data_IF_216051250714
#
_entry.id   IF_216051250714
#
_cell.length_a   1.000
_cell.length_b   1.000
_cell.length_c   1.000
_cell.angle_alpha   90.00
_cell.angle_beta   90.00
_cell.angle_gamma   90.00
#
_symmetry.space_group_name_H-M   'P 1'
#
loop_
_entity.id
_entity.type
_entity.pdbx_description
1 polymer ?
#
# COMPACT_ATOMS: atom_id res chain seq x y z
N UNK A 1 18.46 -36.82 10.35
CA UNK A 1 17.42 -36.26 11.01
C UNK A 1 17.96 -35.24 10.23
N UNK A 2 17.16 -35.37 8.70
CA UNK A 2 17.04 -33.01 8.82
C UNK A 2 15.87 -33.79 7.50
N UNK A 3 14.49 -33.98 7.64
CA UNK A 3 13.14 -33.72 7.06
C UNK A 3 13.49 -32.32 6.21
N UNK A 4 14.13 -31.79 5.22
CA UNK A 4 13.76 -30.71 4.99
C UNK A 4 12.27 -30.61 4.18
N UNK A 5 11.28 -30.70 4.44
CA UNK A 5 9.96 -30.16 4.25
C UNK A 5 10.47 -29.55 2.79
N UNK A 6 9.95 -30.47 2.03
CA UNK A 6 9.57 -29.71 0.24
C UNK A 6 8.49 -29.20 0.57
N UNK A 7 7.20 -29.90 1.12
CA UNK A 7 5.53 -29.66 1.37
C UNK A 7 5.60 -28.06 1.88
N UNK A 8 6.17 -27.55 1.44
CA UNK A 8 5.51 -25.61 1.65
C UNK A 8 4.73 -25.62 0.56
N UNK A 9 3.50 -26.55 0.61
CA UNK A 9 2.43 -26.24 -0.16
C UNK A 9 1.51 -24.88 -0.42
N UNK A 10 1.72 -24.89 -1.87
CA UNK A 10 1.63 -23.54 -2.19
C UNK A 10 -0.01 -22.81 -2.02
N UNK A 11 -0.02 -21.98 -0.76
CA UNK A 11 -1.41 -21.90 -0.38
C UNK A 11 -2.52 -21.33 -2.04
N UNK A 12 -3.34 -22.20 -1.96
CA UNK A 12 -4.29 -22.67 -3.55
C UNK A 12 -4.92 -20.82 -3.23
N UNK A 13 -4.82 -19.98 -2.39
CA UNK A 13 -5.22 -18.67 -2.41
C UNK A 13 -3.88 -17.89 -2.53
N UNK A 14 -2.70 -18.03 -2.48
CA UNK A 14 -1.83 -17.30 -3.12
C UNK A 14 -1.79 -17.77 -5.27
N UNK A 15 -2.39 -19.00 -4.85
CA UNK A 15 -2.19 -19.30 -6.31
C UNK A 15 -3.53 -18.87 -7.23
N UNK A 16 -4.39 -18.72 -7.04
CA UNK A 16 -5.67 -17.87 -6.81
C UNK A 16 -5.44 -16.27 -7.63
N UNK A 17 -4.56 -15.75 -6.33
CA UNK A 17 -3.69 -14.17 -6.57
C UNK A 17 -3.28 -13.83 -7.54
N UNK A 18 -2.26 -15.06 -7.79
CA UNK A 18 -0.92 -15.72 -9.24
C UNK A 18 -1.83 -15.31 -10.51
N UNK A 19 -2.92 -16.32 -10.37
CA UNK A 19 -3.60 -16.30 -11.83
C UNK A 19 -4.70 -15.39 -12.22
N UNK A 20 -4.96 -14.71 -10.94
CA UNK A 20 -5.76 -13.12 -11.50
C UNK A 20 -5.07 -12.17 -12.76
N UNK A 21 -5.55 -11.62 -13.65
CA UNK A 21 -4.75 -11.04 -14.97
C UNK A 21 -4.46 -9.76 -14.14
N UNK A 22 -5.15 -9.54 -13.41
CA UNK A 22 -4.43 -7.79 -12.46
C UNK A 22 -3.02 -7.82 -11.63
N UNK A 23 -2.48 -9.03 -11.48
CA UNK A 23 -1.30 -9.48 -11.04
C UNK A 23 0.26 -9.27 -11.17
N UNK A 24 0.09 -9.21 -12.58
CA UNK A 24 1.30 -8.67 -13.39
C UNK A 24 1.57 -7.35 -13.02
N UNK A 25 -0.07 -6.48 -13.35
CA UNK A 25 0.26 -5.35 -13.27
C UNK A 25 0.48 -4.52 -11.86
N UNK A 26 -0.46 -5.09 -10.72
CA UNK A 26 -0.06 -4.94 -9.30
C UNK A 26 1.55 -5.10 -9.24
N UNK A 27 1.94 -6.55 -9.14
CA UNK A 27 3.73 -6.17 -8.55
C UNK A 27 4.30 -5.70 -9.39
N UNK A 28 3.97 -5.18 -10.57
CA UNK A 28 4.93 -4.45 -11.55
C UNK A 28 4.68 -2.93 -10.39
N UNK A 29 3.80 -1.76 -9.90
CA UNK A 29 3.33 -1.05 -9.54
C UNK A 29 4.13 -1.17 -8.01
N UNK A 30 3.64 -2.28 -7.56
CA UNK A 30 4.68 -2.35 -6.07
C UNK A 30 5.92 -2.42 -6.24
N UNK A 31 6.67 -3.36 -6.85
CA UNK A 31 7.89 -3.20 -7.38
C UNK A 31 8.78 -1.96 -7.11
N UNK A 32 7.65 -0.79 -8.39
CA UNK A 32 8.08 0.24 -8.42
C UNK A 32 8.05 1.04 -7.63
N UNK A 33 7.34 0.30 -6.22
CA UNK A 33 7.66 1.26 -5.08
C UNK A 33 5.73 2.77 -5.32
N UNK A 34 4.94 2.19 -6.18
CA UNK A 34 3.42 2.89 -5.81
C UNK A 34 3.18 2.42 -4.72
N UNK A 35 1.99 3.34 -4.22
CA UNK A 35 1.21 2.94 -3.23
C UNK A 35 0.07 2.66 -3.95
N UNK A 36 -0.86 1.59 -3.34
CA UNK A 36 -2.09 0.96 -3.92
C UNK A 36 -3.15 1.64 -2.81
N UNK A 37 -3.63 3.17 -2.96
CA UNK A 37 -4.72 3.92 -2.12
C UNK A 37 -6.34 2.59 -2.32
N UNK A 38 -6.87 2.73 -1.58
CA UNK A 38 -8.87 2.97 -1.89
C UNK A 38 -9.12 3.25 -3.29
N UNK A 39 -8.72 4.43 -3.85
CA UNK A 39 -9.03 4.48 -5.27
C UNK A 39 -8.52 3.52 -6.55
N UNK A 40 -7.85 2.81 -6.73
CA UNK A 40 -7.69 1.48 -7.60
C UNK A 40 -8.39 0.50 -6.80
N UNK A 41 -10.21 0.50 -6.55
CA UNK A 41 -10.57 -0.58 -5.97
C UNK A 41 -10.34 -1.81 -6.39
N UNK A 42 -10.51 -2.11 -7.35
CA UNK A 42 -10.07 -3.56 -8.06
C UNK A 42 -8.47 -4.23 -7.01
N UNK A 43 -7.85 -3.18 -7.33
CA UNK A 43 -6.16 -3.92 -6.72
C UNK A 43 -6.31 -3.60 -5.43
N UNK A 44 -6.92 -2.72 -5.06
CA UNK A 44 -7.14 -2.56 -3.09
C UNK A 44 -7.90 -3.69 -2.59
N UNK A 45 -8.74 -4.34 -3.17
CA UNK A 45 -9.93 -5.55 -3.30
C UNK A 45 -9.12 -6.64 -3.19
N UNK A 46 -7.86 -7.20 -4.36
CA UNK A 46 -7.34 -7.89 -4.23
C UNK A 46 -6.29 -8.26 -3.36
N UNK A 47 -5.45 -6.93 -3.38
CA UNK A 47 -4.63 -6.77 -1.76
C UNK A 47 -5.52 -7.14 -0.26
N UNK A 48 -6.29 -6.68 0.11
CA UNK A 48 -7.32 -6.79 1.34
C UNK A 48 -7.50 -8.70 1.59
N UNK A 49 -8.12 -9.35 0.15
CA UNK A 49 -8.43 -10.82 0.36
C UNK A 49 -7.10 -11.79 0.23
N UNK A 50 -6.19 -11.11 -0.22
CA UNK A 50 -4.64 -12.08 -0.25
C UNK A 50 -4.02 -11.37 0.50
N UNK A 51 -4.13 -10.49 1.64
CA UNK A 51 -3.23 -9.90 2.35
C UNK A 51 -1.57 -10.87 3.33
N UNK A 52 -2.45 -12.30 3.61
CA UNK A 52 -1.21 -12.75 4.03
C UNK A 52 -0.53 -13.30 3.19
N UNK A 53 -1.47 -14.24 2.16
CA UNK A 53 -0.59 -14.91 1.39
C UNK A 53 0.54 -14.28 0.39
N UNK A 54 0.16 -12.95 0.37
CA UNK A 54 1.04 -11.73 -0.51
C UNK A 54 2.25 -11.50 0.33
N UNK A 55 1.67 -11.28 1.51
CA UNK A 55 3.11 -10.77 3.01
C UNK A 55 4.09 -11.91 2.36
N UNK A 56 3.40 -13.09 2.92
CA UNK A 56 4.58 -14.44 2.99
C UNK A 56 5.29 -14.27 1.40
N UNK A 57 4.79 -14.08 0.50
CA UNK A 57 5.30 -14.08 -0.67
C UNK A 57 6.47 -13.00 -0.92
N UNK A 58 6.06 -11.76 -0.75
CA UNK A 58 6.82 -10.57 -0.79
C UNK A 58 8.09 -10.78 -0.06
N UNK A 59 7.68 -11.71 1.60
CA UNK A 59 8.92 -11.77 2.24
C UNK A 59 10.06 -12.54 1.95
N UNK A 60 9.58 -13.67 0.78
CA UNK A 60 10.76 -14.43 0.15
C UNK A 60 11.91 -13.54 -0.54
N UNK A 61 11.42 -12.13 -1.07
CA UNK A 61 12.18 -11.25 -2.04
C UNK A 61 12.64 -10.40 -1.00
N UNK A 62 12.17 -10.58 0.23
CA UNK A 62 13.30 -9.55 1.68
C UNK A 62 12.48 -8.00 1.42
N UNK A 63 11.14 -8.25 0.81
CA UNK A 63 10.01 -7.09 0.86
C UNK A 63 9.33 -7.36 1.77
N UNK A 64 8.66 -6.18 2.44
CA UNK A 64 7.17 -6.55 3.24
C UNK A 64 6.43 -5.47 3.06
N UNK A 65 5.13 -6.72 2.69
CA UNK A 65 3.90 -5.63 2.22
C UNK A 65 3.28 -4.87 3.86
N UNK A 66 3.33 -3.83 3.30
CA UNK A 66 2.54 -3.05 4.65
C UNK A 66 1.53 -2.51 4.66
N UNK A 67 0.09 -2.64 5.30
CA UNK A 67 -0.72 -1.60 5.13
C UNK A 67 -0.86 -0.87 5.87
N UNK A 68 -0.44 0.56 5.71
CA UNK A 68 -0.92 1.78 6.72
C UNK A 68 -2.33 1.90 7.36
N UNK A 69 -2.49 2.38 8.51
CA UNK A 69 -3.68 2.80 9.19
C UNK A 69 -4.48 3.91 8.55
N UNK A 70 -4.01 4.38 7.32
CA UNK A 70 -4.81 5.37 6.32
C UNK A 70 -5.46 4.71 4.93
N UNK A 71 -5.11 3.38 5.28
CA UNK A 71 -5.77 2.47 3.76
C UNK A 71 -5.33 2.49 2.50
N UNK A 72 -4.23 2.26 2.56
CA UNK A 72 -3.15 2.12 1.41
C UNK A 72 -2.59 0.96 1.49
N UNK A 73 -1.90 0.15 0.91
CA UNK A 73 -0.34 -0.92 0.69
C UNK A 73 0.27 0.16 -0.01
N UNK A 74 1.87 -0.53 0.74
CA UNK A 74 2.89 -0.27 -0.07
C UNK A 74 4.18 -1.47 0.41
N UNK A 75 4.56 -1.45 -0.36
CA UNK A 75 6.45 -2.46 -0.20
C UNK A 75 7.38 -1.59 0.46
N UNK A 76 7.49 -2.26 1.87
CA UNK A 76 9.18 -1.69 2.54
C UNK A 76 9.97 -2.67 2.11
N UNK A 77 11.03 -2.19 1.51
CA UNK A 77 11.95 -2.82 1.26
C UNK A 77 13.27 -3.05 2.28
N UNK A 78 13.66 -4.40 3.10
CA UNK A 78 14.47 -4.39 3.43
C UNK A 78 15.88 -4.47 2.98
N UNK A 79 17.08 -4.27 4.20
CA UNK A 79 18.68 -3.92 3.42
C UNK A 79 19.34 -5.33 2.42
N UNK A 80 18.10 -6.02 2.69
CA UNK A 80 19.26 -7.53 2.00
C UNK A 80 17.94 -7.64 0.45
N UNK A 81 17.47 -6.83 0.05
CA UNK A 81 16.67 -6.72 -0.90
C UNK A 81 16.83 -7.55 -2.39
N UNK A 82 16.17 -8.13 -3.00
CA UNK A 82 16.83 -8.71 -4.53
C UNK A 82 16.11 -7.53 -5.75
N UNK A 83 15.78 -6.55 -4.97
CA UNK A 83 14.84 -5.83 -6.19
C UNK A 83 15.34 -4.70 -6.06
N UNK A 84 15.56 -3.83 -7.11
CA UNK A 84 16.43 -2.54 -7.15
C UNK A 84 15.79 -1.56 -6.67
N UNK A 85 17.10 -0.94 -5.41
CA UNK A 85 16.43 0.39 -4.50
C UNK A 85 16.63 1.60 -5.38
N UNK A 86 15.42 2.41 -5.68
CA UNK A 86 15.58 3.68 -5.97
C UNK A 86 15.68 4.64 -4.29
N UNK A 87 16.52 5.49 -4.25
CA UNK A 87 16.63 5.80 -3.45
C UNK A 87 15.70 8.01 -3.64
N UNK A 88 14.50 8.17 -3.07
CA UNK A 88 14.17 9.13 -3.50
C UNK A 88 15.31 10.67 -3.12
N UNK A 89 15.81 11.53 -4.09
CA UNK A 89 16.37 12.65 -4.17
C UNK A 89 15.74 13.54 -3.10
N UNK A 90 16.97 14.32 -2.45
CA UNK A 90 16.49 15.25 -1.16
C UNK A 90 15.29 16.55 -2.12
N UNK A 91 15.27 16.66 -3.34
CA UNK A 91 13.90 18.06 -3.66
C UNK A 91 12.74 16.58 -3.70
N UNK A 92 12.75 15.72 -4.49
CA UNK A 92 11.48 14.80 -4.04
C UNK A 92 11.15 14.49 -3.29
N UNK A 93 11.71 14.41 -1.69
CA UNK A 93 11.27 14.26 -0.47
C UNK A 93 10.30 15.35 -0.15
N UNK A 94 11.30 16.95 0.14
CA UNK A 94 11.22 17.80 0.16
C UNK A 94 9.28 18.34 -1.03
N UNK A 95 8.92 17.91 -1.73
CA UNK A 95 7.92 17.42 -2.52
C UNK A 95 7.23 16.85 -1.98
N UNK A 96 7.16 15.60 -1.09
CA UNK A 96 6.27 14.65 -0.85
C UNK A 96 5.65 15.33 0.70
N UNK A 97 6.92 15.98 1.43
CA UNK A 97 6.82 16.68 2.72
C UNK A 97 6.00 18.15 2.64
N UNK A 98 6.04 18.94 1.30
CA UNK A 98 4.56 19.52 1.21
C UNK A 98 3.71 19.50 0.72
N UNK A 99 3.32 18.29 -0.14
CA UNK A 99 2.03 17.77 -0.39
C UNK A 99 1.50 17.29 0.35
N UNK A 100 1.84 16.77 1.66
CA UNK A 100 1.48 15.64 3.18
C UNK A 100 0.98 16.71 4.08
N UNK A 101 1.99 18.20 3.81
CA UNK A 101 1.24 19.34 4.51
C UNK A 101 0.07 19.78 3.68
N UNK A 102 -0.09 19.93 2.35
CA UNK A 102 -1.25 20.34 1.95
C UNK A 102 -2.15 19.63 1.94
N UNK A 103 -2.22 18.32 2.59
CA UNK A 103 -3.35 17.24 2.21
C UNK A 103 -3.74 17.33 3.52
N UNK A 104 -2.94 18.02 4.80
CA UNK A 104 -3.39 18.14 6.27
C UNK A 104 -3.93 19.61 6.36
N UNK A 105 -3.71 20.47 5.25
CA UNK A 105 -4.07 21.66 5.39
C UNK A 105 -5.32 21.83 5.05
N UNK A 106 -5.75 21.49 3.90
CA UNK A 106 -6.93 21.11 3.34
C UNK A 106 -7.86 20.09 3.79
N UNK A 107 -7.45 19.43 4.51
CA UNK A 107 -7.97 18.82 5.45
C UNK A 107 -9.05 19.54 6.66
N UNK A 108 -7.88 20.09 7.71
CA UNK A 108 -8.58 21.37 8.38
C UNK A 108 -9.27 22.24 7.93
N UNK A 109 -8.99 22.69 6.80
CA UNK A 109 -10.01 24.23 5.80
C UNK A 109 -11.37 23.15 5.69
N UNK A 110 -11.54 21.95 5.51
CA UNK A 110 -12.89 21.51 5.02
C UNK A 110 -13.80 21.10 5.98
N UNK A 111 -13.20 20.90 7.01
CA UNK A 111 -13.50 20.65 8.41
C UNK A 111 -13.88 22.09 9.12
N UNK A 112 -13.21 23.21 8.93
CA UNK A 112 -13.67 24.52 9.59
C UNK A 112 -14.78 24.91 8.58
N UNK A 113 -14.62 25.21 7.46
CA UNK A 113 -16.27 25.59 6.45
C UNK A 113 -17.64 24.31 6.93
N UNK A 114 -17.10 23.18 6.81
CA UNK A 114 -18.73 22.18 7.29
C UNK A 114 -19.03 22.75 9.12
N UNK A 115 -18.15 23.45 10.00
CA UNK A 115 -18.79 24.27 11.05
C UNK A 115 -18.97 25.34 11.01
N UNK A 116 -18.80 25.77 10.19
CA UNK A 116 -19.31 27.21 9.63
C UNK A 116 -20.96 27.24 9.30
N UNK A 117 -20.81 26.19 7.97
CA UNK A 117 -22.25 26.04 7.99
C UNK A 117 -23.54 25.45 8.87
N UNK A 118 -22.87 24.41 10.07
CA UNK A 118 -23.75 24.10 10.21
C UNK A 118 -24.13 25.24 11.67
N UNK A 119 -23.08 25.87 12.10
CA UNK A 119 -23.53 26.79 12.53
C UNK A 119 -24.51 27.80 12.38
N UNK A 120 -24.28 28.41 11.07
CA UNK A 120 -25.38 29.21 10.34
C UNK A 120 -26.92 28.53 9.83
N UNK A 121 -27.08 27.06 9.92
CA UNK A 121 -28.24 26.69 10.11
C UNK A 121 -29.06 26.44 10.75
N UNK A 122 -28.38 26.54 12.38
CA UNK A 122 -28.70 26.72 13.24
C UNK A 122 -29.45 27.67 14.19
N UNK A 123 -29.45 29.16 13.55
CA UNK A 123 -29.73 30.39 13.93
C UNK A 123 -30.67 30.97 12.75
N UNK A 124 -32.19 30.21 12.31
CA UNK A 124 -33.07 30.81 11.27
C UNK A 124 -34.16 29.85 11.66
#
# INVERSE_FOLDING_TARGET
>A
MSSTNIDEYMPEKLAKAITNPLFPALDSALRAGRHISSEDLDNHALLCDFEVELASFYQRYNTELVKAPEGFFYLRPRSTTLIGRSVLSELDMLVGKVLCFLYLSLSVLRMRVSSLTKSFMKKS
#
